data_IF_758204220069
#
_entry.id   IF_758204220069
#
_cell.length_a   1.000
_cell.length_b   1.000
_cell.length_c   1.000
_cell.angle_alpha   90.00
_cell.angle_beta   90.00
_cell.angle_gamma   90.00
#
_symmetry.space_group_name_H-M   'P 1'
#
loop_
_entity.id
_entity.type
_entity.pdbx_description
1 polymer ?
#
# COMPACT_ATOMS: atom_id res chain seq x y z
N UNK A 1 -15.22 4.80 14.86
CA UNK A 1 -14.89 4.34 12.92
C UNK A 1 -14.08 5.75 13.04
N UNK A 2 -12.99 5.64 12.48
CA UNK A 2 -12.07 6.68 12.22
C UNK A 2 -12.63 7.37 10.85
N UNK A 3 -12.00 8.43 10.49
CA UNK A 3 -12.38 8.87 9.18
C UNK A 3 -11.34 8.62 8.44
N UNK A 4 -11.04 8.79 6.90
CA UNK A 4 -11.05 8.36 5.66
C UNK A 4 -9.52 9.19 5.78
N UNK A 5 -9.37 10.52 6.28
CA UNK A 5 -8.38 10.79 6.36
C UNK A 5 -7.30 10.72 7.41
N UNK A 6 -7.76 10.38 8.53
CA UNK A 6 -7.05 10.00 9.81
C UNK A 6 -6.43 8.59 9.30
N UNK A 7 -7.00 7.59 9.00
CA UNK A 7 -6.53 6.12 9.03
C UNK A 7 -5.37 6.17 7.27
N UNK A 8 -5.33 7.21 6.43
CA UNK A 8 -4.86 7.21 5.42
C UNK A 8 -3.55 8.20 5.98
N UNK A 9 -3.16 8.93 6.83
CA UNK A 9 -2.50 9.57 7.38
C UNK A 9 -1.40 8.51 8.18
N UNK A 10 -1.78 7.43 8.86
CA UNK A 10 -1.21 6.58 9.67
C UNK A 10 -0.99 5.55 8.73
N UNK A 11 -1.73 4.74 7.82
CA UNK A 11 -1.23 4.13 6.90
C UNK A 11 -0.23 4.38 5.96
N UNK A 12 -0.37 5.82 5.90
CA UNK A 12 0.38 6.40 5.35
C UNK A 12 1.80 6.63 5.17
N UNK A 13 1.76 6.90 6.39
CA UNK A 13 3.40 6.73 7.51
C UNK A 13 4.05 5.60 7.40
N UNK A 14 3.20 4.27 7.72
CA UNK A 14 3.72 3.13 7.74
C UNK A 14 4.32 2.62 6.65
N UNK A 15 3.41 3.58 5.13
CA UNK A 15 3.80 2.71 3.98
C UNK A 15 4.71 3.32 3.35
N UNK A 16 5.08 5.02 3.23
CA UNK A 16 5.91 5.45 2.65
C UNK A 16 7.19 6.25 3.57
N UNK A 17 6.95 5.87 4.69
CA UNK A 17 7.96 5.71 5.73
C UNK A 17 8.14 7.30 6.14
N UNK A 18 7.71 8.06 5.24
CA UNK A 18 7.51 10.03 5.34
C UNK A 18 6.74 10.26 5.58
N UNK A 19 6.17 11.68 6.35
CA UNK A 19 5.23 12.08 6.48
C UNK A 19 5.32 13.49 5.11
N UNK A 20 6.21 13.62 4.60
CA UNK A 20 6.31 14.46 3.23
C UNK A 20 5.92 13.88 1.75
N UNK A 21 5.98 12.34 1.65
CA UNK A 21 5.45 11.86 1.00
C UNK A 21 4.30 11.35 1.15
N UNK A 22 3.58 10.97 2.55
CA UNK A 22 2.31 11.23 2.78
C UNK A 22 1.88 12.59 2.04
N UNK A 23 2.41 13.94 2.78
CA UNK A 23 1.79 14.82 2.54
C UNK A 23 1.36 14.94 0.97
N UNK A 24 2.21 14.97 0.24
CA UNK A 24 2.29 14.90 -1.23
C UNK A 24 1.46 13.80 -2.00
N UNK A 25 1.38 12.48 -1.73
CA UNK A 25 0.42 11.72 -2.57
C UNK A 25 -0.96 11.70 -1.67
N UNK A 26 -1.36 11.87 -0.61
CA UNK A 26 -3.16 11.80 -0.49
C UNK A 26 -2.98 13.89 -0.42
N UNK A 27 -2.28 14.69 -0.81
CA UNK A 27 -2.61 16.26 -0.84
C UNK A 27 -2.87 16.56 0.43
N UNK A 28 -2.11 16.36 1.36
CA UNK A 28 -2.20 16.91 2.67
C UNK A 28 -1.12 17.49 3.06
N UNK A 29 -1.47 18.49 3.88
CA UNK A 29 -0.46 19.02 4.42
C UNK A 29 0.30 17.91 5.88
N UNK A 30 1.68 18.11 5.90
CA UNK A 30 2.60 17.53 6.65
C UNK A 30 1.82 17.48 8.11
N UNK A 31 2.10 18.94 8.84
CA UNK A 31 1.62 18.79 9.40
C UNK A 31 -0.11 18.60 9.88
N UNK A 32 -0.60 18.29 8.73
CA UNK A 32 -2.26 17.66 9.42
C UNK A 32 -2.10 15.88 9.45
N UNK A 33 -1.00 15.84 8.54
CA UNK A 33 -0.48 13.98 8.65
C UNK A 33 0.28 13.67 9.73
N UNK A 34 0.82 14.32 10.52
CA UNK A 34 1.49 14.64 11.88
C UNK A 34 -0.05 14.40 12.78
N UNK A 35 -0.83 15.36 13.24
CA UNK A 35 -1.93 15.25 13.62
C UNK A 35 -2.71 14.28 13.04
N UNK A 36 -3.04 13.95 12.44
CA UNK A 36 -4.35 13.11 11.84
C UNK A 36 -3.36 11.23 12.81
N UNK A 37 -2.22 10.98 11.89
CA UNK A 37 -1.60 9.80 12.51
C UNK A 37 -1.82 9.69 13.59
N UNK A 38 -1.82 10.48 15.05
CA UNK A 38 -1.61 10.55 16.40
C UNK A 38 -3.04 10.29 16.36
N UNK A 39 -3.70 10.81 16.14
CA UNK A 39 -5.12 11.08 16.61
C UNK A 39 -5.85 9.51 16.02
N UNK A 40 -5.63 9.08 15.15
CA UNK A 40 -5.65 7.51 14.60
C UNK A 40 -5.37 6.62 15.39
N UNK A 41 -3.96 6.46 15.89
CA UNK A 41 -3.40 5.99 17.07
C UNK A 41 -4.05 6.04 18.01
N UNK A 42 -4.27 6.95 18.43
CA UNK A 42 -5.08 7.25 19.90
C UNK A 42 -6.18 6.48 19.92
N UNK A 43 -6.77 6.91 18.60
CA UNK A 43 -8.57 6.22 18.77
C UNK A 43 -8.28 4.02 18.66
N UNK A 44 -7.48 3.78 18.51
CA UNK A 44 -7.39 2.33 18.83
C UNK A 44 -6.27 2.05 19.62
N UNK A 45 -5.55 3.02 20.35
CA UNK A 45 -4.88 2.56 22.00
C UNK A 45 -3.94 1.95 21.24
N UNK A 46 -3.29 2.09 20.21
CA UNK A 46 -1.94 1.93 19.83
C UNK A 46 -1.05 2.70 19.78
N UNK A 47 0.36 2.39 19.36
CA UNK A 47 1.72 3.26 19.43
C UNK A 47 2.49 3.36 17.97
N UNK A 48 2.28 4.56 17.41
CA UNK A 48 3.56 4.47 16.09
C UNK A 48 4.81 4.70 16.57
N UNK A 49 5.96 4.16 16.27
CA UNK A 49 7.14 4.33 16.53
C UNK A 49 8.09 3.96 15.66
N UNK A 50 9.02 4.87 15.55
CA UNK A 50 9.93 5.06 14.13
C UNK A 50 11.36 4.09 14.67
N UNK A 51 11.97 2.58 14.71
CA UNK A 51 12.88 1.90 14.88
C UNK A 51 13.64 1.73 13.68
N UNK A 52 14.79 1.68 13.55
CA UNK A 52 15.96 1.35 12.32
C UNK A 52 15.53 2.16 10.92
N UNK A 53 15.12 3.28 11.45
CA UNK A 53 14.59 4.23 10.19
C UNK A 53 13.14 3.65 9.55
N UNK A 54 12.43 2.89 10.46
CA UNK A 54 10.91 2.74 10.11
C UNK A 54 9.83 2.71 10.74
N UNK A 55 8.69 3.38 10.41
CA UNK A 55 7.37 3.43 11.06
C UNK A 55 6.67 2.03 11.37
N UNK A 56 6.93 1.58 12.55
CA UNK A 56 5.52 0.70 12.99
C UNK A 56 4.48 0.60 13.70
N UNK A 57 3.60 0.04 13.72
CA UNK A 57 2.45 0.15 14.53
C UNK A 57 3.07 -1.01 15.91
N UNK A 58 2.38 -0.48 17.15
CA UNK A 58 3.19 -1.71 18.40
C UNK A 58 1.52 -1.46 19.19
N UNK A 59 1.69 -2.87 19.63
CA UNK A 59 -0.08 -2.73 20.15
C UNK A 59 -1.06 -3.44 19.87
N UNK A 60 -2.62 -3.97 20.68
CA UNK A 60 -2.97 -4.34 19.92
C UNK A 60 -3.93 -3.72 18.79
N UNK A 61 -3.50 -4.68 17.41
CA UNK A 61 -3.91 -4.39 16.34
C UNK A 61 -4.86 -5.13 15.64
N UNK A 62 -5.75 -5.76 16.24
CA UNK A 62 -7.33 -6.46 15.96
C UNK A 62 -7.91 -5.64 15.49
N UNK A 63 -8.55 -4.04 16.01
CA UNK A 63 -9.37 -3.24 15.47
C UNK A 63 -9.05 -2.47 14.06
N UNK A 64 -7.35 -2.17 14.33
CA UNK A 64 -7.00 -1.46 13.25
C UNK A 64 -6.82 -2.44 11.56
N UNK A 65 -6.57 -3.66 11.99
CA UNK A 65 -6.72 -4.37 10.60
C UNK A 65 -8.00 -4.87 10.12
N UNK A 66 -9.01 -4.62 11.27
CA UNK A 66 -10.41 -4.80 10.84
C UNK A 66 -10.57 -3.24 10.37
N UNK A 67 -10.74 -2.55 10.36
CA UNK A 67 -10.99 -1.05 9.86
C UNK A 67 -10.10 -1.13 8.56
N UNK A 68 -8.81 -1.62 8.52
CA UNK A 68 -8.00 -1.26 7.35
C UNK A 68 -8.74 -1.95 5.86
N UNK A 69 -9.46 -3.42 6.39
CA UNK A 69 -10.14 -4.28 5.66
C UNK A 69 -11.18 -3.85 5.16
N UNK A 70 -12.34 -3.41 6.19
CA UNK A 70 -13.43 -2.26 5.44
C UNK A 70 -13.06 -0.92 4.73
N UNK A 71 -11.74 -0.52 5.01
CA UNK A 71 -11.40 0.79 3.92
C UNK A 71 -10.51 -0.54 2.45
N UNK A 72 -10.22 -1.09 2.63
CA UNK A 72 -9.64 -1.95 1.37
C UNK A 72 -10.87 -2.31 0.41
N UNK A 73 -12.11 -2.94 0.78
CA UNK A 73 -13.15 -3.25 0.71
C UNK A 73 -13.73 -1.67 0.13
N UNK A 74 -13.90 -1.00 0.57
CA UNK A 74 -14.14 0.42 0.03
C UNK A 74 -13.49 1.07 -1.18
N UNK A 75 -11.85 0.75 -0.96
CA UNK A 75 -11.19 1.26 -2.16
C UNK A 75 -11.63 0.38 -3.46
N UNK A 76 -11.90 -1.35 -3.44
CA UNK A 76 -12.14 -1.66 -4.82
C UNK A 76 -13.46 -1.74 -4.92
N UNK A 77 -14.39 -1.07 -4.10
CA UNK A 77 -15.57 -0.58 -4.69
C UNK A 77 -15.79 0.83 -5.36
N UNK A 78 -14.11 1.55 -5.75
CA UNK A 78 -14.02 2.81 -6.36
C UNK A 78 -14.52 3.81 -5.51
N UNK A 79 -15.11 3.96 -4.26
CA UNK A 79 -14.75 4.42 -3.64
C UNK A 79 -14.10 5.48 -2.89
N UNK A 80 -12.96 5.47 -3.03
CA UNK A 80 -11.77 6.02 -2.94
C UNK A 80 -10.14 5.45 -3.55
N UNK A 81 -9.40 5.66 -4.23
CA UNK A 81 -8.27 5.65 -4.81
C UNK A 81 -7.30 4.20 -4.10
N UNK A 82 -7.08 3.36 -5.15
CA UNK A 82 -6.57 2.34 -5.23
C UNK A 82 -4.75 2.54 -4.71
N UNK A 83 -4.37 1.42 -3.85
CA UNK A 83 -2.64 2.17 -3.33
C UNK A 83 -1.73 0.91 -4.29
N UNK A 84 -0.61 1.23 -4.48
CA UNK A 84 0.14 0.14 -5.09
C UNK A 84 1.45 0.48 -4.72
N UNK A 85 2.04 -0.35 -4.30
CA UNK A 85 3.50 -0.26 -3.95
C UNK A 85 4.29 -0.70 -5.27
N UNK A 86 5.38 -0.05 -5.48
CA UNK A 86 5.90 -0.07 -6.97
C UNK A 86 7.85 0.52 -6.45
N UNK A 87 8.15 -0.48 -5.25
CA UNK A 87 9.62 -0.31 -4.96
C UNK A 87 10.28 -0.66 -5.95
N UNK A 88 11.15 0.47 -6.48
CA UNK A 88 12.34 0.56 -7.67
C UNK A 88 11.79 0.64 -8.93
N UNK A 89 10.13 0.74 -8.69
CA UNK A 89 9.45 1.02 -10.79
C UNK A 89 9.12 2.57 -10.37
N UNK A 90 9.10 2.85 -9.06
CA UNK A 90 8.39 4.49 -9.22
C UNK A 90 8.69 5.19 -10.60
N UNK A 91 9.65 5.33 -11.06
CA UNK A 91 10.18 6.20 -11.96
C UNK A 91 9.54 5.68 -13.49
N UNK A 92 9.09 4.25 -13.65
CA UNK A 92 8.64 3.66 -14.77
C UNK A 92 7.93 4.80 -15.43
N UNK A 93 7.54 4.35 -16.79
CA UNK A 93 6.62 5.09 -17.72
C UNK A 93 4.87 5.16 -16.75
N UNK A 94 5.08 3.15 -16.65
CA UNK A 94 3.63 2.70 -15.94
C UNK A 94 3.48 3.71 -14.31
N UNK A 95 4.08 4.12 -13.87
CA UNK A 95 3.83 4.58 -12.43
C UNK A 95 3.68 6.22 -12.56
N UNK A 96 4.47 7.15 -13.15
CA UNK A 96 4.72 8.05 -13.75
C UNK A 96 4.36 8.84 -14.67
N UNK A 97 3.00 9.06 -15.22
CA UNK A 97 2.04 9.34 -13.94
C UNK A 97 1.49 8.20 -13.65
N UNK A 98 0.78 7.66 -12.25
CA UNK A 98 -0.22 6.63 -11.91
C UNK A 98 -1.04 5.88 -12.40
N UNK A 99 -1.52 4.62 -12.74
CA UNK A 99 -2.66 4.46 -13.54
C UNK A 99 -3.85 5.09 -13.01
N UNK A 100 -4.71 5.40 -14.11
CA UNK A 100 -6.08 5.94 -13.24
C UNK A 100 -6.63 5.25 -12.16
N UNK A 101 -7.44 5.59 -11.56
CA UNK A 101 -7.53 6.00 -10.22
C UNK A 101 -6.93 4.61 -8.86
N UNK A 102 -5.39 4.73 -9.32
CA UNK A 102 -4.36 4.40 -8.56
C UNK A 102 -3.19 5.31 -7.74
N UNK A 103 -3.01 5.01 -6.82
CA UNK A 103 -1.74 5.63 -6.04
C UNK A 103 -0.49 5.14 -6.42
N UNK A 104 0.41 5.28 -6.58
CA UNK A 104 2.06 4.76 -6.60
C UNK A 104 2.67 5.43 -5.42
N UNK A 105 3.02 4.34 -5.09
CA UNK A 105 4.15 5.03 -3.82
C UNK A 105 5.28 4.24 -3.26
N UNK A 106 6.72 4.64 -3.34
CA UNK A 106 7.62 3.62 -3.15
C UNK A 106 8.00 4.18 -1.64
N UNK A 107 8.38 2.89 -0.78
CA UNK A 107 9.10 2.80 0.93
C UNK A 107 10.21 3.32 0.74
N UNK A 108 11.02 2.29 -0.05
CA UNK A 108 12.47 2.50 -0.43
C UNK A 108 13.24 1.30 -1.80
N UNK A 109 14.29 0.99 -1.71
CA UNK A 109 15.04 0.30 -2.30
C UNK A 109 13.95 -1.24 -2.72
N UNK A 110 14.54 -1.82 -4.18
CA UNK A 110 14.32 -2.87 -4.77
C UNK A 110 14.30 -3.72 -3.41
N UNK A 111 13.58 -4.73 -3.77
CA UNK A 111 13.54 -6.24 -2.93
C UNK A 111 13.42 -6.08 -0.84
N UNK A 112 12.89 -5.03 -0.81
CA UNK A 112 12.30 -4.16 0.42
C UNK A 112 11.02 -5.85 0.90
N UNK A 113 11.13 -6.05 1.94
CA UNK A 113 9.81 -7.03 2.41
C UNK A 113 8.66 -6.71 2.60
N UNK A 114 9.10 -5.07 3.06
CA UNK A 114 7.62 -3.75 3.40
C UNK A 114 6.18 -3.73 2.48
N UNK A 115 6.79 -3.74 1.15
CA UNK A 115 5.14 -3.78 0.31
C UNK A 115 4.53 -5.04 0.65
N UNK A 116 5.21 -6.04 0.59
CA UNK A 116 4.25 -7.25 1.28
C UNK A 116 3.24 -7.01 2.72
N UNK A 117 4.28 -6.81 3.68
CA UNK A 117 3.59 -6.03 4.85
C UNK A 117 3.01 -5.45 4.62
N UNK A 118 3.02 -4.12 3.70
CA UNK A 118 1.65 -3.68 3.64
C UNK A 118 0.49 -4.11 3.07
N UNK A 119 0.73 -4.72 2.65
CA UNK A 119 -0.31 -5.71 1.55
C UNK A 119 -1.21 -6.61 2.41
N UNK A 120 -0.53 -7.17 3.37
CA UNK A 120 -0.90 -8.34 4.62
C UNK A 120 -1.72 -7.34 5.57
N UNK A 121 -1.70 -6.68 5.66
CA UNK A 121 -2.01 -5.52 6.73
C UNK A 121 -3.07 -4.40 5.93
N UNK A 122 -3.94 -4.79 4.95
CA UNK A 122 -4.44 -3.94 3.59
C UNK A 122 -4.23 -2.46 3.98
N UNK A 123 -3.32 -1.94 3.59
CA UNK A 123 -2.62 -0.77 3.65
C UNK A 123 -2.31 -0.42 2.06
N UNK A 124 -2.05 -1.17 1.48
CA UNK A 124 -1.99 -1.45 0.17
C UNK A 124 -2.72 -2.19 -0.77
N UNK A 125 -3.37 -1.87 -1.56
CA UNK A 125 -3.91 -3.09 -2.30
C UNK A 125 -3.45 -3.93 -3.80
N UNK A 126 -2.07 -3.83 -4.18
CA UNK A 126 -1.10 -4.36 -4.69
C UNK A 126 0.21 -3.77 -4.34
N UNK A 127 0.73 -4.92 -4.82
CA UNK A 127 2.66 -4.63 -4.83
C UNK A 127 3.32 -4.75 -6.19
N UNK A 128 4.28 -4.45 -6.47
CA UNK A 128 5.43 -4.72 -7.43
C UNK A 128 6.13 -5.62 -6.51
N UNK A 129 7.09 -6.84 -6.78
CA UNK A 129 8.13 -7.54 -6.21
C UNK A 129 8.83 -8.11 -7.38
N UNK A 130 9.97 -7.96 -6.91
CA UNK A 130 11.12 -9.00 -8.00
C UNK A 130 10.42 -10.53 -7.77
N UNK A 131 10.31 -11.12 -8.96
CA UNK A 131 9.96 -12.76 -9.19
C UNK A 131 11.07 -13.21 -8.28
N UNK A 132 12.26 -13.01 -8.22
CA UNK A 132 13.14 -13.95 -7.25
C UNK A 132 13.11 -13.94 -5.86
N UNK A 133 12.13 -12.97 -5.21
CA UNK A 133 11.35 -12.26 -3.60
C UNK A 133 10.50 -12.72 -2.93
N UNK A 134 9.72 -13.25 -4.32
CA UNK A 134 8.10 -14.14 -3.86
C UNK A 134 8.88 -14.76 -2.61
N UNK A 135 7.62 -14.40 -1.77
CA UNK A 135 7.24 -15.24 -0.70
C UNK A 135 6.76 -16.67 -0.70
N UNK A 136 7.87 -17.91 -1.18
CA UNK A 136 8.01 -18.82 -1.69
C UNK A 136 6.80 -19.95 -1.41
N UNK A 137 6.23 -19.52 -0.45
CA UNK A 137 4.52 -20.09 -0.22
C UNK A 137 3.63 -18.79 0.67
N UNK A 138 2.82 -18.34 0.45
CA UNK A 138 1.92 -17.44 1.16
C UNK A 138 0.31 -17.76 0.41
N UNK A 139 0.02 -18.83 1.08
CA UNK A 139 -1.42 -18.92 0.57
C UNK A 139 -2.69 -17.69 0.02
N UNK A 140 -2.32 -16.80 1.14
CA UNK A 140 -3.37 -16.02 1.48
C UNK A 140 -2.52 -14.46 -0.32
N UNK A 141 -2.01 -15.05 -0.98
CA UNK A 141 -1.04 -14.36 -1.95
C UNK A 141 -1.13 -15.07 -2.81
N UNK A 142 -2.00 -14.20 -4.23
CA UNK A 142 -1.36 -14.13 -5.50
C UNK A 142 -0.78 -13.57 -6.53
N UNK A 143 -0.03 -14.06 -7.47
CA UNK A 143 1.06 -13.25 -8.09
C UNK A 143 0.89 -13.87 -9.69
N UNK A 144 1.02 -12.39 -10.06
CA UNK A 144 0.53 -12.29 -11.19
C UNK A 144 1.83 -11.86 -12.00
N UNK A 145 2.40 -12.76 -13.15
CA UNK A 145 3.48 -12.32 -13.30
C UNK A 145 3.75 -10.84 -14.53
N UNK A 146 4.46 -10.67 -14.93
CA UNK A 146 4.50 -8.93 -15.41
C UNK A 146 5.51 -9.48 -16.41
N UNK A 147 5.01 -8.90 -18.22
CA UNK A 147 6.12 -8.91 -18.79
C UNK A 147 6.88 -7.73 -19.41
N UNK A 148 6.89 -6.42 -18.06
CA UNK A 148 7.63 -5.72 -17.86
C UNK A 148 9.14 -6.39 -17.94
N UNK A 149 10.11 -5.11 -18.43
CA UNK A 149 11.60 -5.55 -18.39
C UNK A 149 12.22 -6.09 -17.41
N UNK A 150 11.78 -6.44 -16.40
CA UNK A 150 12.93 -7.34 -15.33
C UNK A 150 11.65 -7.89 -14.47
N UNK A 151 12.04 -9.34 -14.46
CA UNK A 151 11.20 -10.58 -13.37
C UNK A 151 10.73 -9.75 -12.62
N UNK A 152 9.53 -9.05 -12.85
CA UNK A 152 8.59 -8.74 -11.50
C UNK A 152 7.34 -9.05 -11.88
N UNK A 153 6.84 -9.45 -10.49
CA UNK A 153 5.57 -10.14 -10.39
C UNK A 153 4.38 -8.73 -9.68
N UNK A 154 3.37 -8.45 -9.79
CA UNK A 154 1.82 -8.07 -9.37
C UNK A 154 1.15 -8.80 -8.63
N UNK A 155 2.08 -8.47 -7.48
CA UNK A 155 1.12 -9.47 -5.81
C UNK A 155 -0.05 -8.53 -5.19
N UNK A 156 -0.89 -9.31 -4.94
CA UNK A 156 -1.84 -9.27 -4.50
C UNK A 156 -2.77 -9.76 -3.40
N UNK A 157 -3.53 -9.99 -2.66
CA UNK A 157 -4.23 -10.05 -1.74
C UNK A 157 -5.20 -11.50 -2.65
N UNK A 158 -5.03 -13.00 -2.60
CA UNK A 158 -5.99 -13.50 -3.20
C UNK A 158 -7.30 -13.85 -3.35
N UNK A 159 -7.72 -13.50 -2.11
CA UNK A 159 -9.17 -12.61 -2.50
C UNK A 159 -9.82 -12.01 -3.19
N UNK A 160 -8.67 -10.81 -3.66
CA UNK A 160 -8.73 -9.71 -4.56
C UNK A 160 -8.28 -9.91 -5.68
N UNK A 161 -7.46 -11.24 -6.12
CA UNK A 161 -7.01 -11.48 -7.34
C UNK A 161 -8.09 -11.45 -8.87
N UNK A 162 -9.36 -11.62 -8.22
CA UNK A 162 -10.49 -11.52 -9.48
C UNK A 162 -11.40 -10.29 -9.37
N UNK A 163 -10.74 -8.86 -8.83
CA UNK A 163 -11.12 -7.84 -8.70
C UNK A 163 -11.06 -6.53 -9.93
N UNK A 164 -11.94 -6.52 -10.45
CA UNK A 164 -12.05 -5.58 -11.95
C UNK A 164 -11.09 -4.55 -12.02
N UNK A 165 -10.67 -3.69 -11.04
CA UNK A 165 -9.30 -3.12 -11.12
C UNK A 165 -8.32 -3.50 -10.73
N UNK A 166 -7.95 -4.97 -10.66
CA UNK A 166 -6.31 -5.65 -10.09
C UNK A 166 -6.72 -6.14 -11.81
N UNK A 167 -7.88 -6.62 -12.49
CA UNK A 167 -7.58 -7.46 -13.25
C UNK A 167 -7.27 -5.79 -14.88
N UNK A 168 -7.92 -5.14 -15.05
CA UNK A 168 -7.57 -3.44 -14.97
C UNK A 168 -6.17 -3.58 -15.05
N UNK A 169 -5.62 -3.04 -14.44
CA UNK A 169 -4.22 -3.17 -13.62
C UNK A 169 -3.20 -3.81 -14.48
N UNK A 170 -3.15 -5.23 -14.32
CA UNK A 170 -2.68 -6.04 -15.13
C UNK A 170 -2.58 -5.76 -16.43
N UNK A 171 -3.95 -5.99 -17.05
CA UNK A 171 -3.83 -5.71 -18.48
C UNK A 171 -3.24 -4.68 -18.70
N UNK A 172 -3.22 -3.78 -18.39
CA UNK A 172 -2.32 -2.13 -18.37
C UNK A 172 -1.06 -2.34 -18.39
N UNK A 173 -0.49 -3.31 -17.48
CA UNK A 173 0.97 -3.54 -17.31
C UNK A 173 1.37 -4.55 -18.29
N UNK A 174 0.68 -5.41 -18.85
CA UNK A 174 0.83 -6.48 -19.72
C UNK A 174 0.63 -5.84 -21.08
N UNK A 175 0.21 -4.95 -21.41
CA UNK A 175 0.11 -4.26 -23.11
C UNK A 175 1.04 -3.21 -23.80
N UNK A 176 2.51 -3.88 -23.17
CA UNK A 176 3.78 -2.95 -23.81
C UNK A 176 4.95 -3.65 -23.96
#
# INVERSE_FOLDING_TARGET
MVSVDLLASLDGLIWLQSGSKVGALFQQHQTTVSRNQKKCAQVFGITLSKNKNKWDAHGDLILLQLERQVHQVARLQGKSRLRIEVNGWLDNPHFNPPPSGWIAGSANKLSDPHGIQCLKQHIVDACLCPLTDLPVESQDLATIPLDITSEAGLVVLQKNEYQEHILDLRDKLKQI
#
